data_IF_208422341717
#
_entry.id   IF_208422341717
#
_cell.length_a   1.000
_cell.length_b   1.000
_cell.length_c   1.000
_cell.angle_alpha   90.00
_cell.angle_beta   90.00
_cell.angle_gamma   90.00
#
_symmetry.space_group_name_H-M   'P 1'
#
loop_
_entity.id
_entity.type
_entity.pdbx_description
1 polymer ?
#
# COMPACT_ATOMS: atom_id res chain seq x y z
N UNK A 1 -22.89 -1.60 9.98
CA UNK A 1 -22.26 -0.55 11.16
C UNK A 1 -21.29 0.48 11.17
N UNK A 2 -20.68 -0.91 11.27
CA UNK A 2 -19.01 -0.64 11.23
C UNK A 2 -18.33 -0.08 10.11
N UNK A 3 -18.63 -0.55 9.22
CA UNK A 3 -18.20 0.10 8.03
C UNK A 3 -18.32 1.88 7.96
N UNK A 4 -19.46 2.08 7.69
CA UNK A 4 -19.39 3.56 8.23
C UNK A 4 -18.96 4.39 9.40
N UNK A 5 -18.76 3.85 10.34
CA UNK A 5 -18.08 4.02 11.80
C UNK A 5 -16.36 4.08 10.77
N UNK A 6 -16.09 3.04 10.25
CA UNK A 6 -14.42 2.61 9.86
C UNK A 6 -14.14 4.09 8.97
N UNK A 7 -15.16 4.54 8.31
CA UNK A 7 -14.98 5.51 6.81
C UNK A 7 -14.90 6.78 7.82
N UNK A 8 -15.59 7.10 8.49
CA UNK A 8 -15.58 8.72 9.33
C UNK A 8 -14.28 8.33 10.21
N UNK A 9 -13.72 7.04 10.43
CA UNK A 9 -12.53 7.54 11.24
C UNK A 9 -11.09 7.61 10.41
N UNK A 10 -11.42 6.77 9.80
CA UNK A 10 -10.16 7.34 8.94
C UNK A 10 -10.26 8.59 7.93
N UNK A 11 -11.14 9.17 7.80
CA UNK A 11 -10.92 10.74 7.50
C UNK A 11 -11.25 12.03 8.31
N UNK A 12 -11.43 11.51 9.25
CA UNK A 12 -11.70 12.61 10.00
C UNK A 12 -10.98 12.31 11.61
N UNK A 13 -10.49 11.26 11.79
CA UNK A 13 -9.70 10.57 12.79
C UNK A 13 -8.67 9.43 12.69
N UNK A 14 -7.86 9.77 11.67
CA UNK A 14 -7.07 8.58 11.26
C UNK A 14 -5.99 8.31 12.02
N UNK A 15 -5.30 7.14 12.42
CA UNK A 15 -4.62 6.92 13.21
C UNK A 15 -3.58 6.78 12.30
N UNK A 16 -2.39 6.95 13.09
CA UNK A 16 -0.53 7.80 12.43
C UNK A 16 -0.32 6.89 11.21
N UNK A 17 -0.82 5.50 11.68
CA UNK A 17 -0.62 4.75 9.57
C UNK A 17 -1.02 4.78 8.82
N UNK A 18 -2.53 5.88 9.36
CA UNK A 18 -3.26 5.78 7.97
C UNK A 18 -3.71 7.07 7.44
N UNK A 19 -3.08 7.97 8.38
CA UNK A 19 -3.73 9.64 8.21
C UNK A 19 -3.25 9.84 6.51
N UNK A 20 -1.67 9.56 6.51
CA UNK A 20 -1.08 9.72 4.95
C UNK A 20 -1.78 9.29 4.19
N UNK A 21 -2.83 8.37 4.33
CA UNK A 21 -3.56 7.69 2.95
C UNK A 21 -5.19 8.01 3.01
N UNK A 22 -5.59 8.89 4.23
CA UNK A 22 -6.92 9.13 4.12
C UNK A 22 -7.06 10.59 4.62
N UNK A 23 -6.71 10.89 5.78
CA UNK A 23 -6.79 11.94 6.09
C UNK A 23 -5.92 13.21 5.68
N UNK A 24 -4.40 12.72 5.62
CA UNK A 24 -3.72 13.54 4.77
C UNK A 24 -3.78 13.73 3.65
N UNK A 25 -4.22 13.40 2.67
CA UNK A 25 -5.07 13.17 1.14
C UNK A 25 -5.83 14.37 1.41
N UNK A 26 -7.15 14.60 2.32
CA UNK A 26 -8.11 15.29 1.64
C UNK A 26 -9.26 14.04 1.48
N UNK A 27 -9.03 13.14 1.78
CA UNK A 27 -10.03 12.50 1.60
C UNK A 27 -11.20 12.36 2.44
N UNK A 28 -12.84 12.55 1.86
CA UNK A 28 -13.40 12.86 3.05
C UNK A 28 -14.65 11.87 2.95
N UNK A 29 -15.86 11.75 3.54
CA UNK A 29 -17.25 11.47 3.09
C UNK A 29 -18.02 12.15 2.64
N UNK A 30 -18.83 11.63 1.44
CA UNK A 30 -19.95 12.52 0.87
C UNK A 30 -20.69 13.17 2.08
N UNK A 31 -21.47 14.49 2.21
CA UNK A 31 -22.42 14.89 3.30
C UNK A 31 -23.25 14.04 3.32
N UNK A 32 -24.30 13.38 2.65
CA UNK A 32 -25.15 12.52 2.77
C UNK A 32 -25.08 11.79 3.32
N UNK A 33 -23.69 10.84 3.55
CA UNK A 33 -22.98 9.49 4.07
C UNK A 33 -23.27 10.38 5.33
N UNK A 34 -22.47 11.29 5.67
CA UNK A 34 -21.61 12.09 6.46
C UNK A 34 -22.79 12.45 7.70
N UNK A 35 -23.85 13.12 7.40
CA UNK A 35 -24.92 13.98 7.94
C UNK A 35 -25.93 12.42 8.21
N UNK A 36 -26.40 12.01 7.30
CA UNK A 36 -27.43 11.15 7.48
C UNK A 36 -27.21 9.41 7.56
N UNK A 37 -26.66 8.68 8.50
CA UNK A 37 -26.44 7.03 8.44
C UNK A 37 -27.47 6.45 7.78
N UNK A 38 -28.60 6.89 7.43
CA UNK A 38 -29.86 6.39 7.01
C UNK A 38 -29.39 6.02 5.45
N UNK A 39 -29.05 6.89 5.18
CA UNK A 39 -28.46 7.10 3.79
C UNK A 39 -27.59 5.91 3.18
N UNK A 40 -26.88 6.04 4.03
CA UNK A 40 -25.49 5.30 3.56
C UNK A 40 -25.64 3.71 3.81
N UNK A 41 -26.93 3.39 4.89
CA UNK A 41 -27.40 2.01 4.80
C UNK A 41 -28.05 1.40 3.93
N UNK A 42 -29.08 2.74 3.46
CA UNK A 42 -29.77 2.04 2.28
C UNK A 42 -29.13 1.88 0.83
N UNK A 43 -27.96 2.83 0.50
CA UNK A 43 -27.21 2.56 -0.54
C UNK A 43 -26.27 1.31 -0.57
N UNK A 44 -26.08 1.37 0.60
CA UNK A 44 -25.34 -0.43 1.12
C UNK A 44 -26.19 -1.28 0.37
N UNK A 45 -27.53 -1.72 1.32
CA UNK A 45 -28.08 -2.63 0.96
C UNK A 45 -28.53 -2.95 -0.52
N UNK A 46 -29.06 -1.93 -1.49
CA UNK A 46 -29.42 -1.36 -2.71
C UNK A 46 -27.76 -1.86 -3.83
N UNK A 47 -26.50 -1.77 -3.18
CA UNK A 47 -25.45 -2.25 -4.06
C UNK A 47 -24.36 -3.62 -3.68
N UNK A 48 -25.48 -4.37 -3.25
CA UNK A 48 -24.89 -5.77 -2.98
C UNK A 48 -23.94 -6.06 -1.86
N UNK A 49 -23.73 -4.97 -0.52
CA UNK A 49 -23.51 -5.08 0.69
C UNK A 49 -23.93 -6.64 1.18
N UNK A 50 -22.99 -7.81 1.74
CA UNK A 50 -23.51 -8.64 2.37
C UNK A 50 -22.30 -8.72 3.59
N UNK A 51 -22.71 -9.54 4.41
CA UNK A 51 -22.06 -10.07 5.55
C UNK A 51 -20.51 -10.19 5.38
N UNK A 52 -19.29 -9.93 5.46
CA UNK A 52 -17.92 -9.74 5.65
C UNK A 52 -17.52 -9.15 4.53
N UNK A 53 -18.06 -8.29 3.55
CA UNK A 53 -17.59 -7.16 2.58
C UNK A 53 -16.82 -6.17 3.13
N UNK A 54 -15.99 -5.64 2.58
CA UNK A 54 -15.67 -4.67 3.20
C UNK A 54 -15.71 -3.44 2.01
N UNK A 55 -15.63 -2.48 2.41
CA UNK A 55 -16.14 -0.69 1.14
C UNK A 55 -14.93 -0.68 1.36
N UNK A 56 -14.66 -0.28 -0.68
CA UNK A 56 -13.40 -0.04 -1.23
C UNK A 56 -13.72 1.20 -2.06
N UNK A 57 -12.43 2.23 -1.92
CA UNK A 57 -13.32 3.48 -2.97
C UNK A 57 -12.58 2.61 -4.71
N UNK A 58 -13.24 2.76 -5.78
CA UNK A 58 -13.06 2.34 -6.97
C UNK A 58 -11.33 3.16 -7.49
N UNK A 59 -11.72 4.27 -7.00
CA UNK A 59 -10.40 5.25 -7.16
C UNK A 59 -10.40 5.85 -6.27
N UNK A 60 -9.05 6.22 -5.40
CA UNK A 60 -8.18 5.48 -4.05
C UNK A 60 -7.87 7.22 -4.05
N UNK A 61 -7.60 7.97 -4.83
CA UNK A 61 -7.40 9.36 -4.77
C UNK A 61 -8.82 10.45 -4.51
N UNK A 62 -9.93 9.50 -4.91
CA UNK A 62 -11.07 10.08 -4.60
C UNK A 62 -11.98 9.54 -2.96
N UNK A 63 -13.22 10.41 -2.82
CA UNK A 63 -13.74 10.41 -1.94
C UNK A 63 -14.46 9.39 -1.68
N UNK A 64 -15.09 8.78 -0.64
CA UNK A 64 -16.15 8.65 -0.06
C UNK A 64 -17.28 8.53 -0.79
N UNK A 65 -17.58 8.21 -1.85
CA UNK A 65 -19.33 8.63 -2.69
C UNK A 65 -19.99 7.35 -3.20
N UNK A 66 -21.40 7.67 -3.05
CA UNK A 66 -21.96 6.61 -3.89
C UNK A 66 -21.35 6.15 -5.18
N UNK A 67 -20.70 6.78 -6.19
CA UNK A 67 -20.41 6.69 -7.34
C UNK A 67 -18.77 6.27 -7.32
N UNK A 68 -18.09 6.20 -6.26
CA UNK A 68 -16.66 6.23 -6.27
C UNK A 68 -16.33 4.91 -5.40
N UNK A 69 -17.71 4.15 -4.62
CA UNK A 69 -17.52 2.88 -3.47
C UNK A 69 -17.98 1.68 -3.84
N UNK A 70 -17.80 0.65 -3.38
CA UNK A 70 -18.11 -0.55 -4.04
C UNK A 70 -17.79 -1.42 -3.10
N UNK A 71 -18.07 -2.65 -2.84
CA UNK A 71 -18.24 -4.04 -1.73
C UNK A 71 -17.28 -4.59 -2.50
N UNK A 72 -16.32 -5.25 -1.63
CA UNK A 72 -15.33 -6.00 -1.80
C UNK A 72 -15.03 -7.26 -0.67
N UNK A 73 -14.79 -8.00 -0.98
CA UNK A 73 -14.05 -9.59 0.32
C UNK A 73 -12.88 -9.01 0.30
N UNK A 74 -12.22 -9.60 1.75
CA UNK A 74 -10.85 -8.64 1.82
C UNK A 74 -10.09 -9.32 0.95
N UNK A 75 -9.97 -10.20 0.73
CA UNK A 75 -8.83 -10.69 -0.26
C UNK A 75 -8.77 -10.09 -1.83
N UNK A 76 -10.19 -9.76 -2.25
CA UNK A 76 -10.20 -8.71 -3.04
C UNK A 76 -9.84 -7.46 -3.33
N UNK A 77 -10.24 -6.72 -1.81
CA UNK A 77 -9.72 -5.74 -2.00
C UNK A 77 -8.07 -5.67 -1.46
N UNK A 78 -7.15 -6.83 -0.85
CA UNK A 78 -5.86 -6.83 -0.67
C UNK A 78 -5.13 -7.05 -2.41
N UNK A 79 -5.75 -8.01 -3.06
CA UNK A 79 -5.16 -8.22 -3.98
C UNK A 79 -5.46 -6.72 -5.30
N UNK A 80 -5.89 -5.71 -4.83
CA UNK A 80 -5.66 -4.42 -5.69
C UNK A 80 -4.92 -3.56 -5.12
N UNK A 81 -4.40 -3.73 -4.13
CA UNK A 81 -2.64 -3.36 -3.39
C UNK A 81 -1.38 -3.81 -4.02
N UNK A 82 -1.02 -3.46 -5.03
CA UNK A 82 -0.17 -3.79 -5.63
C UNK A 82 1.50 -3.85 -4.65
N UNK A 83 2.02 -5.29 -4.33
CA UNK A 83 3.41 -5.33 -3.57
C UNK A 83 3.85 -4.81 -3.66
N UNK A 84 4.86 -4.16 -2.36
CA UNK A 84 5.24 -3.31 -2.93
C UNK A 84 6.77 -4.08 -3.13
N UNK A 85 8.00 -3.24 -3.95
CA UNK A 85 8.98 -3.72 -4.31
C UNK A 85 9.61 -3.02 -4.53
N UNK A 86 11.37 -3.02 -3.87
CA UNK A 86 12.38 -2.44 -4.28
C UNK A 86 12.36 -1.34 -3.17
N UNK A 87 12.42 0.08 -3.02
CA UNK A 87 12.93 0.85 -1.45
C UNK A 87 11.72 0.97 -1.44
N UNK A 88 10.31 0.62 -2.37
CA UNK A 88 9.08 0.64 -1.49
C UNK A 88 8.65 0.08 -0.58
N UNK A 89 8.97 -1.15 -0.18
CA UNK A 89 9.16 -2.40 0.46
C UNK A 89 9.47 -1.65 1.84
N UNK A 90 8.76 -1.80 3.06
CA UNK A 90 8.83 -1.04 3.94
C UNK A 90 9.79 -1.75 5.21
N UNK A 91 10.81 -2.59 4.53
CA UNK A 91 11.61 -3.58 5.36
C UNK A 91 12.89 -3.52 4.19
N UNK A 92 12.63 -2.61 3.11
CA UNK A 92 14.01 -2.24 2.46
C UNK A 92 15.49 -1.30 3.36
N UNK A 93 16.03 -1.87 3.45
CA UNK A 93 17.81 -1.07 3.81
C UNK A 93 18.49 -0.79 2.77
N UNK A 94 17.89 -0.68 1.64
CA UNK A 94 18.92 -0.58 0.57
C UNK A 94 18.39 0.22 -0.21
N UNK A 95 18.88 1.37 -1.38
CA UNK A 95 18.04 1.66 -2.93
C UNK A 95 18.12 0.96 -3.58
N UNK A 96 17.49 1.31 -4.78
CA UNK A 96 17.70 0.83 -6.17
C UNK A 96 18.84 1.37 -6.96
N UNK A 97 19.14 2.07 -6.39
CA UNK A 97 20.62 3.03 -6.94
C UNK A 97 21.96 1.94 -6.50
N UNK A 98 21.88 1.85 -5.12
CA UNK A 98 22.52 0.60 -4.63
C UNK A 98 22.87 -0.92 -5.20
N UNK A 99 21.77 -1.20 -5.67
CA UNK A 99 21.46 -2.21 -6.51
C UNK A 99 21.64 -2.60 -7.66
N UNK A 100 21.94 -1.62 -8.69
CA UNK A 100 22.33 -1.11 -9.69
C UNK A 100 23.88 -1.23 -9.47
N UNK A 101 24.53 -0.67 -8.74
CA UNK A 101 25.90 -0.31 -8.87
C UNK A 101 26.55 -1.70 -8.43
N UNK A 102 25.41 -2.50 -7.07
CA UNK A 102 26.13 -3.50 -6.93
C UNK A 102 26.01 -4.69 -8.34
N UNK A 103 25.20 -4.42 -8.32
CA UNK A 103 25.32 -5.27 -10.06
C UNK A 103 26.28 -5.39 -11.21
N UNK A 104 26.47 -4.19 -11.17
CA UNK A 104 27.56 -3.89 -12.19
C UNK A 104 29.37 -4.09 -11.39
N UNK A 105 29.29 -3.83 -10.38
CA UNK A 105 30.46 -4.25 -9.92
C UNK A 105 30.75 -5.77 -9.71
N UNK A 106 29.40 -6.41 -9.51
CA UNK A 106 29.83 -7.85 -9.72
C UNK A 106 30.08 -8.21 -11.07
N UNK A 107 29.49 -7.77 -12.07
CA UNK A 107 29.83 -7.72 -13.49
C UNK A 107 31.32 -7.64 -14.09
N UNK A 108 31.95 -6.45 -13.46
CA UNK A 108 33.22 -5.98 -13.36
C UNK A 108 34.33 -7.03 -12.62
N UNK A 109 33.64 -8.33 -12.29
CA UNK A 109 34.53 -9.54 -11.27
C UNK A 109 34.84 -8.99 -9.74
N UNK A 110 34.21 -8.10 -9.16
CA UNK A 110 35.01 -7.35 -7.64
C UNK A 110 34.04 -8.57 -6.74
N UNK A 111 35.16 -9.32 -5.74
CA UNK A 111 34.28 -10.02 -4.81
C UNK A 111 33.02 -9.35 -3.45
N UNK A 112 32.32 -9.91 -3.36
CA UNK A 112 31.22 -9.55 -2.58
C UNK A 112 31.40 -9.23 -1.72
N UNK A 113 32.79 -9.33 -0.85
CA UNK A 113 33.11 -8.86 0.60
C UNK A 113 33.86 -7.20 0.00
N UNK A 114 34.18 -7.27 -0.95
CA UNK A 114 34.71 -5.66 -1.73
C UNK A 114 33.69 -4.69 -2.16
N UNK A 115 32.39 -4.98 -2.05
CA UNK A 115 31.45 -4.51 -2.74
C UNK A 115 31.03 -4.03 -1.35
N UNK A 116 30.38 -5.03 -0.76
CA UNK A 116 30.18 -4.53 0.63
C UNK A 116 30.63 -3.82 1.45
N UNK A 117 32.05 -3.93 1.46
CA UNK A 117 32.76 -2.51 2.17
C UNK A 117 32.80 -1.42 1.42
N UNK A 118 32.49 -1.24 0.05
CA UNK A 118 32.16 0.00 -1.14
C UNK A 118 31.45 0.86 -0.80
N UNK A 119 30.07 -0.05 -0.39
CA UNK A 119 28.98 0.20 -0.79
C UNK A 119 28.53 0.76 1.31
N UNK A 120 29.11 0.53 1.98
CA UNK A 120 28.66 0.46 3.20
C UNK A 120 27.15 -0.76 3.39
N UNK A 121 27.46 -1.55 3.16
CA UNK A 121 26.09 -2.70 2.93
C UNK A 121 26.66 -4.35 3.60
N UNK A 122 25.62 -4.97 4.18
CA UNK A 122 26.04 -6.41 4.55
C UNK A 122 26.14 -7.33 2.93
N UNK A 123 27.39 -8.15 3.17
CA UNK A 123 28.19 -9.22 2.84
C UNK A 123 26.94 -9.93 2.21
N UNK A 124 25.68 -10.47 2.40
CA UNK A 124 24.52 -11.15 2.65
C UNK A 124 23.82 -10.56 1.50
N UNK A 125 23.49 -9.39 2.06
CA UNK A 125 22.74 -8.35 1.10
C UNK A 125 23.40 -8.38 -0.37
N UNK A 126 24.71 -8.38 -0.60
CA UNK A 126 25.42 -8.32 -1.66
C UNK A 126 25.40 -9.69 -2.50
N UNK A 127 25.66 -11.22 -1.75
CA UNK A 127 25.12 -12.29 -1.92
C UNK A 127 23.92 -12.86 -2.69
N UNK A 128 22.92 -12.39 -1.91
CA UNK A 128 21.96 -12.86 -2.35
C UNK A 128 21.28 -11.51 -3.24
N UNK A 129 21.68 -10.45 -3.99
CA UNK A 129 21.60 -9.70 -5.24
C UNK A 129 22.51 -10.98 -6.27
N UNK A 130 23.38 -11.22 -5.90
CA UNK A 130 24.48 -12.30 -7.08
C UNK A 130 23.63 -13.21 -7.28
N UNK A 131 23.34 -14.03 -6.29
CA UNK A 131 22.32 -15.17 -6.65
C UNK A 131 20.80 -14.94 -7.26
N UNK A 132 20.55 -13.86 -7.34
CA UNK A 132 19.04 -13.41 -7.51
C UNK A 132 17.99 -13.57 -6.63
N UNK A 133 18.20 -14.32 -5.67
CA UNK A 133 17.67 -13.84 -4.39
C UNK A 133 16.13 -12.77 -4.34
N UNK A 134 16.91 -11.40 -4.36
CA UNK A 134 16.00 -10.60 -4.15
C UNK A 134 16.32 -9.72 -5.57
N UNK A 135 15.83 -8.73 -5.44
CA UNK A 135 15.25 -7.21 -6.38
C UNK A 135 16.15 -7.92 -7.43
N UNK A 136 14.64 -9.11 -8.00
CA UNK A 136 14.85 -9.54 -9.09
C UNK A 136 14.31 -8.56 -10.43
N UNK A 137 13.24 -7.66 -9.89
CA UNK A 137 13.20 -6.62 -11.04
C UNK A 137 13.77 -5.72 -11.22
N UNK A 138 15.21 -5.42 -11.20
CA UNK A 138 15.93 -4.52 -11.25
C UNK A 138 17.45 -5.17 -12.28
#
# INVERSE_FOLDING_TARGET
>A
YNLRYGMMTRCYNAKPSEFNHYQGKGIQVCDEWKDNPESFFEWSLNNGWKEGLSIDRIDANKNYEPSNCQFLTIAENTMRVPPRKGTLHWNSSITEEMVIETKELLKQGLKIIDIAKQLNISKYIVGDISKGKTWRHI
#
